data_IF_796350753719
#
_entry.id   IF_796350753719
#
_cell.length_a   1.000
_cell.length_b   1.000
_cell.length_c   1.000
_cell.angle_alpha   90.00
_cell.angle_beta   90.00
_cell.angle_gamma   90.00
#
_symmetry.space_group_name_H-M   'P 1'
#
loop_
_entity.id
_entity.type
_entity.pdbx_description
1 polymer ?
#
# COMPACT_ATOMS: atom_id res chain seq x y z
N UNK A 1 12.79 1.84 3.41
CA UNK A 1 12.00 1.59 4.74
C UNK A 1 10.81 2.57 4.44
N UNK A 2 9.55 2.92 4.07
CA UNK A 2 8.75 3.80 4.26
C UNK A 2 8.88 4.29 5.28
N UNK A 3 9.12 5.57 5.64
CA UNK A 3 9.72 6.48 6.50
C UNK A 3 7.98 7.30 6.46
N UNK A 4 7.26 7.56 5.08
CA UNK A 4 6.11 8.26 5.38
C UNK A 4 5.05 7.94 4.14
N UNK A 5 3.95 8.12 4.92
CA UNK A 5 2.89 8.28 3.39
C UNK A 5 1.73 8.85 3.86
N UNK A 6 2.01 9.87 3.34
CA UNK A 6 0.72 11.38 3.42
C UNK A 6 1.56 11.93 4.88
N UNK A 7 0.32 12.38 5.39
CA UNK A 7 0.53 12.50 6.73
C UNK A 7 0.93 11.57 7.44
N UNK A 8 0.56 10.30 7.84
CA UNK A 8 1.68 9.29 8.98
C UNK A 8 3.13 8.84 8.88
N UNK A 9 3.15 8.71 9.99
CA UNK A 9 5.18 8.68 10.18
C UNK A 9 5.36 7.17 10.70
N UNK A 10 6.04 6.56 9.87
CA UNK A 10 6.11 5.07 9.99
C UNK A 10 7.21 4.89 11.48
N UNK A 11 6.78 4.24 11.98
CA UNK A 11 7.64 3.61 13.21
C UNK A 11 8.17 2.03 13.02
N UNK A 12 7.20 0.96 12.94
CA UNK A 12 6.94 -0.23 13.03
C UNK A 12 6.81 -1.15 12.30
N UNK A 13 6.58 -2.42 11.89
CA UNK A 13 5.44 -3.30 11.26
C UNK A 13 4.88 -4.18 12.29
N UNK A 14 3.90 -3.83 12.59
CA UNK A 14 2.86 -5.09 13.46
C UNK A 14 2.06 -6.05 13.16
N UNK A 15 2.08 -5.81 11.51
CA UNK A 15 1.21 -7.13 11.20
C UNK A 15 1.34 -7.36 10.17
N UNK A 16 1.42 -8.67 9.42
CA UNK A 16 1.25 -9.22 7.93
C UNK A 16 0.16 -10.14 7.79
N UNK A 17 -0.28 -9.91 6.81
CA UNK A 17 -1.65 -10.91 6.33
C UNK A 17 -1.88 -11.18 4.69
N UNK A 18 -2.20 -11.67 4.26
CA UNK A 18 -2.51 -12.08 2.93
C UNK A 18 -2.47 -11.20 2.03
N UNK A 19 -3.18 -10.02 2.40
CA UNK A 19 -3.54 -9.39 1.46
C UNK A 19 -3.00 -7.44 1.89
N UNK A 20 -2.65 -7.61 2.70
CA UNK A 20 -1.90 -6.33 3.16
C UNK A 20 -0.64 -6.49 4.38
N UNK A 21 0.31 -5.27 4.54
CA UNK A 21 0.95 -4.92 5.66
C UNK A 21 0.30 -4.34 6.64
N UNK A 22 0.24 -4.22 7.99
CA UNK A 22 0.32 -3.03 8.80
C UNK A 22 1.22 -2.48 9.51
N UNK A 23 1.08 -1.51 9.85
CA UNK A 23 2.25 -0.28 10.03
C UNK A 23 1.76 0.20 11.47
N UNK A 24 2.62 0.30 12.80
CA UNK A 24 2.29 1.47 13.68
C UNK A 24 2.87 2.46 13.22
N UNK A 25 2.07 3.81 13.42
CA UNK A 25 2.18 4.92 12.71
C UNK A 25 2.14 5.93 13.71
N UNK A 26 2.78 7.35 13.20
CA UNK A 26 1.68 8.61 14.18
C UNK A 26 1.05 9.23 12.94
N UNK A 27 -0.15 9.97 14.03
CA UNK A 27 -0.65 10.69 12.81
C UNK A 27 -0.43 12.67 13.56
N UNK A 28 0.14 12.62 13.17
CA UNK A 28 0.61 14.50 13.57
C UNK A 28 -0.54 15.36 13.97
N UNK A 29 -1.38 15.37 13.24
CA UNK A 29 -2.56 16.16 14.03
C UNK A 29 -3.51 15.75 14.43
N UNK A 30 -3.23 14.02 14.79
CA UNK A 30 -4.15 13.86 15.86
C UNK A 30 -3.55 13.26 17.43
N UNK A 31 -2.50 13.76 17.26
CA UNK A 31 -1.35 13.60 18.02
C UNK A 31 -1.35 11.69 18.53
N UNK A 32 -1.40 11.30 17.79
CA UNK A 32 -1.82 9.76 18.46
C UNK A 32 -1.15 8.51 17.25
N UNK A 33 -0.84 7.76 18.20
CA UNK A 33 -0.32 6.13 17.24
C UNK A 33 -1.63 5.48 16.55
N UNK A 34 -1.80 5.42 15.52
CA UNK A 34 -2.31 4.86 14.51
C UNK A 34 -1.64 3.52 13.46
N UNK A 35 -2.88 2.46 13.38
CA UNK A 35 -2.28 1.37 12.60
C UNK A 35 -2.68 1.89 11.27
N UNK A 36 -1.76 1.68 9.95
CA UNK A 36 -1.82 1.74 8.91
C UNK A 36 -1.99 0.44 7.90
N UNK A 37 -2.60 0.54 7.31
CA UNK A 37 -3.16 -0.58 6.73
C UNK A 37 -2.49 -0.47 4.98
N UNK A 38 -1.29 -1.18 4.38
CA UNK A 38 -0.97 -1.12 3.15
C UNK A 38 -1.31 -2.49 2.34
N UNK A 39 -2.41 -2.50 1.85
CA UNK A 39 -2.54 -3.41 0.56
C UNK A 39 -1.72 -3.49 -0.19
N UNK A 40 -0.99 -4.92 -0.75
CA UNK A 40 -0.24 -5.88 -1.41
C UNK A 40 -0.77 -5.11 -2.66
N UNK A 41 -0.25 -4.62 -3.84
CA UNK A 41 -0.68 -4.78 -4.88
C UNK A 41 -0.63 -6.42 -5.49
N UNK A 42 -2.12 -6.51 -5.45
CA UNK A 42 -2.30 -7.84 -6.05
C UNK A 42 -2.57 -7.73 -7.93
N UNK A 43 -1.26 -8.00 -8.22
CA UNK A 43 -1.33 -7.53 -9.57
C UNK A 43 -2.78 -7.78 -10.60
N UNK A 44 -4.18 -6.33 -10.49
CA UNK A 44 -4.35 -7.02 -11.16
C UNK A 44 -4.21 -6.52 -12.67
N UNK A 45 -3.28 -6.72 -13.02
CA UNK A 45 -2.35 -6.14 -15.03
C UNK A 45 -3.00 -7.52 -15.28
N UNK A 46 -3.98 -8.05 -15.59
CA UNK A 46 -4.43 -8.51 -16.80
C UNK A 46 -5.88 -8.47 -16.76
N UNK A 47 -6.58 -7.24 -16.96
CA UNK A 47 -7.34 -7.16 -17.62
C UNK A 47 -7.43 -5.49 -18.23
N UNK A 48 -5.80 -4.32 -18.68
CA UNK A 48 -6.51 -3.92 -19.02
C UNK A 48 -5.19 -3.31 -20.17
N UNK A 49 -3.87 -4.23 -20.14
CA UNK A 49 -3.04 -4.13 -21.33
C UNK A 49 -3.13 -5.67 -22.52
N UNK A 50 -3.87 -6.15 -22.65
CA UNK A 50 -3.67 -7.24 -23.93
C UNK A 50 -4.84 -7.06 -24.45
N UNK A 51 -5.39 -5.42 -24.79
CA UNK A 51 -6.88 -5.10 -25.49
C UNK A 51 -6.20 -4.17 -26.29
N UNK A 52 -4.79 -3.51 -26.63
CA UNK A 52 -4.15 -2.74 -27.29
C UNK A 52 -2.81 -2.93 -28.03
N UNK A 53 -2.54 -4.10 -27.70
CA UNK A 53 -1.18 -4.36 -28.24
C UNK A 53 -1.07 -6.29 -28.88
N UNK A 54 -2.50 -5.86 -29.68
CA UNK A 54 -2.82 -6.58 -31.24
C UNK A 54 -2.46 -5.77 -32.72
N UNK A 55 -1.50 -4.86 -32.40
CA UNK A 55 -1.23 -4.59 -33.90
C UNK A 55 -0.82 -6.06 -34.94
N UNK A 56 -1.70 -5.39 -36.10
CA UNK A 56 -1.44 -6.55 -37.44
C UNK A 56 -1.36 -8.22 -37.79
N UNK A 57 -2.80 -8.10 -37.88
CA UNK A 57 -2.93 -8.94 -39.07
C UNK A 57 -4.01 -8.44 -40.13
#
# INVERSE_FOLDING_TARGET
>A
MLEHIGRYIFKERIGVGGQATVYLAEDPELHRDVAVKVMHQMASEETAYLDTLREEA
#
